data_IF_093995416376
#
_entry.id   IF_093995416376
#
_cell.length_a   1.000
_cell.length_b   1.000
_cell.length_c   1.000
_cell.angle_alpha   90.00
_cell.angle_beta   90.00
_cell.angle_gamma   90.00
#
_symmetry.space_group_name_H-M   'P 1'
#
loop_
_entity.id
_entity.type
_entity.pdbx_description
1 polymer ?
#
# COMPACT_ATOMS: atom_id res chain seq x y z
N UNK A 1 1.90 -1.54 8.49
CA UNK A 1 0.91 -1.45 7.83
C UNK A 1 0.91 -2.53 6.83
N UNK A 2 0.89 -2.35 5.80
CA UNK A 2 1.30 -3.60 4.31
C UNK A 2 1.94 -4.55 4.73
N UNK A 3 2.46 -5.02 5.35
CA UNK A 3 2.97 -6.36 5.70
C UNK A 3 2.36 -7.62 6.76
N UNK A 4 0.92 -6.43 7.78
CA UNK A 4 0.48 -6.95 7.86
C UNK A 4 -1.13 -7.14 7.54
N UNK A 5 -1.18 -6.33 5.97
CA UNK A 5 -2.47 -6.71 5.54
C UNK A 5 -1.68 -8.13 4.76
N UNK A 6 -0.52 -8.16 4.14
CA UNK A 6 -0.08 -9.42 3.06
C UNK A 6 -0.23 -10.51 4.23
N UNK A 7 0.20 -10.74 5.68
CA UNK A 7 1.00 -11.78 5.84
C UNK A 7 0.43 -11.68 7.30
N UNK A 8 -0.29 -10.99 8.04
CA UNK A 8 -0.31 -10.74 9.40
C UNK A 8 0.81 -10.93 10.13
N UNK A 9 2.22 -10.19 9.53
CA UNK A 9 3.36 -10.38 10.12
C UNK A 9 4.03 -11.75 9.78
N UNK A 10 3.68 -12.83 9.33
CA UNK A 10 4.20 -13.90 8.91
C UNK A 10 5.04 -14.38 8.28
N UNK A 11 6.68 -14.35 8.41
CA UNK A 11 7.22 -14.60 7.61
C UNK A 11 7.12 -15.47 6.73
N UNK A 12 7.28 -16.84 6.69
CA UNK A 12 6.78 -18.23 6.40
C UNK A 12 5.40 -18.30 5.74
N UNK A 13 4.95 -16.75 5.19
CA UNK A 13 3.09 -17.05 4.86
C UNK A 13 3.70 -17.69 3.53
N UNK A 14 2.56 -18.57 2.82
CA UNK A 14 2.76 -18.82 1.69
C UNK A 14 0.97 -19.37 0.76
N UNK A 15 0.90 -18.68 -0.23
CA UNK A 15 -0.42 -18.22 -1.11
C UNK A 15 -0.58 -19.78 -1.69
N UNK A 16 -1.82 -19.90 -2.17
CA UNK A 16 -1.60 -20.82 -3.21
C UNK A 16 -1.68 -20.36 -4.68
N UNK A 17 -1.56 -18.89 -4.99
CA UNK A 17 -0.69 -18.20 -6.25
C UNK A 17 0.21 -18.10 -6.41
N UNK A 18 1.37 -18.67 -5.47
CA UNK A 18 2.57 -18.44 -4.93
C UNK A 18 3.51 -17.34 -4.83
N UNK A 19 2.47 -16.28 -4.00
CA UNK A 19 3.36 -15.15 -3.30
C UNK A 19 3.88 -15.82 -1.92
N UNK A 20 4.30 -14.90 -1.74
CA UNK A 20 5.79 -15.62 -0.20
C UNK A 20 6.05 -14.31 0.67
N UNK A 21 6.14 -15.26 2.14
CA UNK A 21 7.20 -14.13 2.40
C UNK A 21 6.28 -12.82 3.41
N UNK A 22 6.60 -11.90 4.65
CA UNK A 22 6.07 -10.87 5.04
C UNK A 22 5.08 -10.23 4.70
N UNK A 23 5.72 -9.71 3.02
CA UNK A 23 5.40 -8.77 2.00
C UNK A 23 4.75 -9.30 0.94
N UNK A 24 4.40 -10.54 0.94
CA UNK A 24 3.91 -11.22 0.07
C UNK A 24 3.98 -11.29 -1.58
N UNK A 25 5.90 -11.40 -2.01
CA UNK A 25 5.76 -10.81 -3.21
C UNK A 25 5.69 -11.75 -4.19
N UNK A 26 5.69 -11.75 -5.00
CA UNK A 26 5.55 -12.47 -6.25
C UNK A 26 7.20 -13.26 -6.97
N UNK A 27 7.08 -13.80 -7.05
CA UNK A 27 8.28 -14.26 -8.19
C UNK A 27 9.41 -13.27 -8.66
N UNK A 28 8.46 -13.18 -10.01
CA UNK A 28 8.28 -11.64 -10.85
C UNK A 28 9.02 -10.50 -10.41
N UNK A 29 7.96 -10.26 -9.07
CA UNK A 29 8.37 -9.24 -8.14
C UNK A 29 9.87 -9.12 -7.47
N UNK A 30 10.43 -10.30 -6.95
CA UNK A 30 11.65 -10.85 -6.67
C UNK A 30 12.67 -10.62 -7.26
N UNK A 31 12.58 -11.54 -8.51
CA UNK A 31 13.89 -11.06 -9.93
C UNK A 31 13.78 -10.10 -10.02
N UNK A 32 12.51 -9.09 -10.57
CA UNK A 32 12.77 -7.54 -10.91
C UNK A 32 13.39 -7.10 -9.85
N UNK A 33 13.23 -7.05 -8.45
CA UNK A 33 13.83 -6.64 -7.68
C UNK A 33 15.44 -6.99 -6.99
N UNK A 34 15.90 -8.08 -7.73
CA UNK A 34 16.87 -8.73 -7.35
C UNK A 34 16.83 -9.50 -5.46
N UNK A 35 15.58 -9.66 -5.07
CA UNK A 35 15.68 -10.25 -4.13
C UNK A 35 16.31 -11.96 -4.28
N UNK A 36 17.10 -12.35 -3.18
CA UNK A 36 17.95 -13.94 -3.28
C UNK A 36 16.96 -14.82 -2.54
N UNK A 37 15.58 -14.34 -1.11
CA UNK A 37 15.11 -14.86 -0.39
C UNK A 37 13.60 -13.88 -0.30
N UNK A 38 12.38 -14.64 -0.65
CA UNK A 38 11.48 -13.57 -0.16
C UNK A 38 10.88 -14.07 0.74
N UNK A 39 11.22 -15.75 1.61
CA UNK A 39 10.84 -15.98 3.12
C UNK A 39 11.66 -15.02 4.67
N UNK A 40 13.13 -14.69 3.67
CA UNK A 40 13.65 -14.43 4.74
C UNK A 40 13.35 -12.67 5.27
N UNK A 41 12.53 -12.22 6.28
CA UNK A 41 12.05 -11.23 7.09
C UNK A 41 12.71 -10.04 6.71
N UNK A 42 13.81 -9.91 6.56
CA UNK A 42 14.29 -8.69 6.44
C UNK A 42 14.66 -7.85 4.87
N UNK A 43 15.03 -9.16 4.43
CA UNK A 43 14.88 -9.06 2.81
C UNK A 43 13.43 -8.83 2.01
N UNK A 44 12.59 -9.92 2.29
CA UNK A 44 10.84 -9.01 1.92
C UNK A 44 10.27 -7.84 2.52
N UNK A 45 10.91 -7.44 4.09
CA UNK A 45 10.23 -6.06 4.26
C UNK A 45 10.85 -4.98 2.76
N UNK A 46 12.17 -5.57 3.53
CA UNK A 46 12.85 -3.75 2.24
C UNK A 46 12.53 -4.52 0.94
N UNK A 47 12.49 -5.53 0.07
CA UNK A 47 12.00 -6.05 -1.25
C UNK A 47 10.74 -4.88 -1.16
N UNK A 48 9.43 -5.54 -0.66
CA UNK A 48 8.25 -4.68 -0.41
C UNK A 48 8.07 -3.52 -0.10
N UNK A 49 8.66 -2.50 0.43
CA UNK A 49 9.16 -1.27 0.89
C UNK A 49 9.57 -0.89 -0.69
N UNK A 50 10.54 -1.21 -1.34
CA UNK A 50 11.40 -0.70 -2.29
C UNK A 50 9.95 -1.17 -3.29
N UNK A 51 9.82 -2.37 -3.65
CA UNK A 51 8.45 -2.18 -4.57
C UNK A 51 7.02 -1.26 -4.67
N UNK A 52 6.80 -0.83 -2.98
CA UNK A 52 5.75 0.07 -3.03
C UNK A 52 6.39 1.45 -3.15
N UNK A 53 7.22 2.33 -3.29
CA UNK A 53 8.21 3.16 -3.82
C UNK A 53 8.14 3.33 -5.06
N UNK A 54 8.88 2.39 -5.85
CA UNK A 54 8.50 2.09 -7.13
C UNK A 54 6.90 2.27 -7.65
N UNK A 55 6.03 2.15 -7.13
CA UNK A 55 4.55 2.17 -7.30
C UNK A 55 4.21 3.69 -7.21
N UNK A 56 4.92 4.57 -6.06
CA UNK A 56 4.54 5.95 -5.44
C UNK A 56 5.49 6.75 -6.90
N UNK A 57 6.79 6.28 -7.33
CA UNK A 57 7.23 7.34 -8.54
C UNK A 57 6.82 7.10 -10.00
N UNK A 58 5.85 6.01 -10.15
CA UNK A 58 5.10 5.74 -11.22
C UNK A 58 3.63 6.59 -11.29
N UNK A 59 3.43 6.68 -10.24
CA UNK A 59 1.89 7.71 -9.99
C UNK A 59 2.44 8.97 -10.46
N UNK A 60 1.60 9.49 -11.13
CA UNK A 60 2.34 11.19 -11.69
C UNK A 60 2.28 12.22 -10.81
N UNK A 61 2.91 13.17 -11.46
CA UNK A 61 3.31 14.62 -10.36
C UNK A 61 2.58 15.10 -10.15
N UNK A 62 1.26 15.45 -10.72
CA UNK A 62 0.03 15.89 -10.57
C UNK A 62 -0.45 15.71 -9.28
N UNK A 63 -0.51 14.34 -8.84
CA UNK A 63 -1.48 13.71 -7.69
C UNK A 63 -1.06 13.97 -6.14
N UNK A 64 -1.53 14.77 -6.12
CA UNK A 64 -0.63 15.30 -4.55
C UNK A 64 -0.84 14.08 -3.27
N UNK A 65 0.16 14.19 -2.22
CA UNK A 65 -0.77 13.22 -1.56
C UNK A 65 -2.11 14.11 -0.31
N UNK A 66 -2.80 13.21 0.31
CA UNK A 66 -2.30 11.79 0.36
C UNK A 66 -2.58 10.84 -0.60
N UNK A 67 -3.43 11.53 -1.36
CA UNK A 67 -3.82 10.56 -3.00
C UNK A 67 -3.31 9.79 -3.69
N UNK A 68 -1.76 10.22 -3.62
CA UNK A 68 -0.31 9.42 -4.25
C UNK A 68 -0.42 8.43 -3.59
N UNK A 69 -0.32 8.46 -1.40
CA UNK A 69 0.16 7.16 -1.34
C UNK A 69 -0.82 6.22 -1.40
N UNK A 70 -2.28 6.17 -1.55
CA UNK A 70 -3.63 5.56 -1.84
C UNK A 70 -3.54 4.88 -3.40
N UNK A 71 -3.07 5.52 -4.33
CA UNK A 71 -2.81 5.40 -5.60
C UNK A 71 -1.57 4.08 -5.88
N UNK A 72 -0.69 4.68 -5.25
CA UNK A 72 0.33 3.73 -4.65
C UNK A 72 0.21 2.16 -4.60
N UNK A 73 -0.35 2.45 -2.94
CA UNK A 73 -1.17 1.12 -2.58
C UNK A 73 -1.98 0.56 -3.34
N UNK A 74 -3.07 1.06 -4.32
CA UNK A 74 -3.63 0.51 -4.57
C UNK A 74 -3.07 -0.50 -6.40
N UNK A 75 -1.85 0.34 -6.86
CA UNK A 75 -0.98 -0.34 -7.79
C UNK A 75 0.28 -1.18 -7.15
N UNK A 76 0.08 -1.61 -5.49
CA UNK A 76 0.50 -2.47 -5.21
C UNK A 76 0.09 -3.49 -5.66
N UNK A 77 -1.24 -3.78 -5.23
CA UNK A 77 -2.24 -4.59 -5.19
C UNK A 77 -2.40 -5.03 -6.07
N UNK A 78 -3.26 -3.81 -7.31
CA UNK A 78 -3.87 -4.29 -8.88
C UNK A 78 -2.84 -4.75 -10.05
N UNK A 79 -1.80 -3.60 -9.84
CA UNK A 79 -0.62 -3.54 -10.54
C UNK A 79 -0.91 -1.98 -11.12
N UNK A 80 0.04 -1.44 -11.16
CA UNK A 80 0.11 0.24 -11.99
C UNK A 80 -0.76 0.29 -13.49
N UNK A 81 -0.95 -0.66 -14.23
CA UNK A 81 -1.59 -0.32 -15.57
C UNK A 81 -2.97 -0.50 -15.24
N UNK A 82 -3.37 -1.38 -14.56
CA UNK A 82 -4.83 -1.77 -14.01
C UNK A 82 -5.35 -0.10 -13.07
N UNK A 83 -4.13 0.39 -12.34
CA UNK A 83 -4.68 1.44 -11.54
C UNK A 83 -4.45 2.73 -13.05
N UNK A 84 -4.26 2.77 -14.04
CA UNK A 84 -4.33 3.63 -14.90
C UNK A 84 -5.27 3.94 -15.92
N UNK A 85 -5.69 2.36 -16.30
CA UNK A 85 -6.78 2.11 -16.39
C UNK A 85 -8.25 2.86 -15.91
N UNK A 86 -7.87 2.81 -14.24
CA UNK A 86 -8.94 3.04 -14.07
C UNK A 86 -9.28 4.67 -13.60
N UNK A 87 -7.79 5.56 -13.73
CA UNK A 87 -8.01 7.03 -14.32
C UNK A 87 -8.41 7.37 -15.54
N UNK A 88 -8.40 6.67 -16.43
CA UNK A 88 -8.96 7.09 -17.87
C UNK A 88 -10.51 6.67 -17.90
N UNK A 89 -11.05 6.03 -16.72
CA UNK A 89 -11.91 5.71 -16.61
C UNK A 89 -12.85 6.57 -15.69
N UNK A 90 -12.38 6.94 -14.59
CA UNK A 90 -12.60 8.09 -13.52
C UNK A 90 -13.00 9.23 -14.84
N UNK A 91 -12.21 9.78 -15.86
CA UNK A 91 -11.89 10.90 -16.57
C UNK A 91 -13.76 10.67 -17.41
N UNK A 92 -13.54 9.40 -18.28
CA UNK A 92 -14.56 9.28 -18.71
C UNK A 92 -16.10 9.49 -17.87
N UNK A 93 -15.95 9.28 -16.90
CA UNK A 93 -17.28 9.26 -16.03
C UNK A 93 -17.31 10.99 -15.44
N UNK A 94 -16.43 11.74 -15.98
CA UNK A 94 -16.05 13.08 -15.49
C UNK A 94 -15.54 13.45 -14.18
N UNK A 95 -14.87 12.35 -13.84
CA UNK A 95 -14.58 12.58 -12.26
C UNK A 95 -12.55 12.65 -12.52
N UNK A 96 -11.89 13.55 -11.53
CA UNK A 96 -10.50 14.03 -11.26
C UNK A 96 -10.02 12.63 -11.36
N UNK A 97 -8.52 12.88 -12.56
CA UNK A 97 -8.10 10.84 -12.72
C UNK A 97 -6.70 11.40 -11.36
N UNK A 98 -6.83 12.81 -10.42
CA UNK A 98 -6.15 12.59 -9.17
C UNK A 98 -6.57 12.56 -8.16
N UNK A 99 -7.88 12.62 -7.99
CA UNK A 99 -8.42 12.33 -6.73
C UNK A 99 -8.26 10.65 -6.42
N UNK A 100 -7.73 10.03 -5.54
CA UNK A 100 -8.55 8.74 -5.14
C UNK A 100 -9.78 8.20 -4.76
N UNK A 101 -10.78 9.45 -4.12
CA UNK A 101 -12.16 9.10 -3.84
C UNK A 101 -12.78 8.69 -5.37
N UNK A 102 -12.36 9.46 -6.45
CA UNK A 102 -12.87 9.13 -8.11
C UNK A 102 -12.37 7.64 -8.61
N UNK A 103 -10.74 7.70 -8.39
CA UNK A 103 -9.82 6.65 -8.94
C UNK A 103 -10.72 5.25 -7.62
N UNK A 104 -11.54 5.56 -6.84
CA UNK A 104 -11.64 4.07 -5.83
C UNK A 104 -13.48 4.05 -5.92
N UNK A 105 -13.70 4.52 -7.26
CA UNK A 105 -14.88 4.80 -7.05
C UNK A 105 -14.85 3.81 -8.59
N UNK A 106 -13.57 4.30 -10.09
CA UNK A 106 -13.44 4.10 -11.02
C UNK A 106 -12.89 2.16 -11.17
N UNK A 107 -12.11 1.61 -9.79
CA UNK A 107 -11.21 0.68 -9.76
C UNK A 107 -12.82 -0.79 -10.12
N UNK A 108 -14.00 -0.40 -9.35
CA UNK A 108 -14.46 -1.93 -9.66
C UNK A 108 -15.03 -2.01 -10.67
N UNK A 109 -15.49 -0.72 -11.25
CA UNK A 109 -15.87 -0.86 -13.04
C UNK A 109 -14.84 -1.59 -13.99
N UNK A 110 -13.57 -2.01 -13.55
CA UNK A 110 -12.84 -2.84 -14.29
C UNK A 110 -13.07 -4.60 -14.31
N UNK A 111 -13.85 -4.55 -13.50
CA UNK A 111 -14.65 -5.63 -13.40
C UNK A 111 -15.69 -6.25 -14.04
N UNK A 112 -16.64 -5.35 -14.75
CA UNK A 112 -17.04 -5.11 -15.66
C UNK A 112 -17.49 -5.14 -17.53
N UNK A 113 -17.84 -6.22 -18.10
CA UNK A 113 -17.79 -6.01 -19.44
C UNK A 113 -17.38 -4.43 -20.61
N UNK A 114 -18.55 -3.79 -20.03
CA UNK A 114 -18.98 -2.56 -20.80
C UNK A 114 -17.82 -1.61 -20.30
N UNK A 115 -17.01 -1.46 -19.14
CA UNK A 115 -15.65 -1.21 -19.02
C UNK A 115 -14.39 -1.72 -18.89
N UNK A 116 -14.23 -2.66 -18.74
CA UNK A 116 -13.01 -3.53 -19.11
C UNK A 116 -12.87 -3.70 -20.76
N UNK A 117 -13.34 -3.98 -21.87
CA UNK A 117 -13.25 -4.20 -23.10
C UNK A 117 -12.99 -3.21 -24.16
N UNK A 118 -12.91 -1.82 -22.99
CA UNK A 118 -12.65 -0.31 -23.30
C UNK A 118 -10.76 0.10 -23.51
N UNK A 119 -10.82 -0.24 -21.91
CA UNK A 119 -9.17 -0.24 -21.72
C UNK A 119 -8.22 -0.93 -21.90
N UNK A 120 -6.95 -0.15 -22.49
CA UNK A 120 -6.14 -1.39 -22.50
C UNK A 120 -5.43 -2.77 -21.85
N UNK A 121 -5.90 -2.59 -20.69
CA UNK A 121 -5.40 -4.06 -19.63
C UNK A 121 -6.09 -4.55 -19.02
N UNK A 122 -7.74 -4.58 -20.03
CA UNK A 122 -8.73 -5.08 -19.77
C UNK A 122 -9.21 -5.65 -18.15
N UNK A 123 -9.93 -6.77 -17.93
CA UNK A 123 -10.54 -7.05 -16.63
C UNK A 123 -9.64 -6.83 -15.48
N UNK A 124 -9.87 -6.66 -14.09
CA UNK A 124 -9.34 -6.53 -13.10
C UNK A 124 -10.60 -7.17 -11.68
N UNK A 125 -10.36 -7.48 -11.26
CA UNK A 125 -10.93 -7.41 -9.47
C UNK A 125 -10.73 -6.29 -8.94
N UNK A 126 -11.46 -5.10 -9.25
CA UNK A 126 -11.32 -3.79 -9.24
C UNK A 126 -11.32 -3.67 -7.68
N UNK A 127 -12.60 -4.38 -7.26
CA UNK A 127 -12.65 -4.43 -5.49
C UNK A 127 -11.59 -4.45 -4.21
N UNK A 128 -11.07 -5.09 -5.12
CA UNK A 128 -9.55 -5.78 -4.04
C UNK A 128 -8.78 -5.03 -3.92
N UNK A 129 -7.88 -4.28 -4.75
CA UNK A 129 -7.37 -2.67 -3.93
C UNK A 129 -7.96 -1.68 -3.71
N UNK A 130 -9.50 -1.64 -3.44
CA UNK A 130 -10.18 -0.53 -2.62
C UNK A 130 -10.24 -1.32 -1.35
N UNK A 131 -10.44 -2.45 -1.39
CA UNK A 131 -10.46 -2.54 0.00
C UNK A 131 -8.86 -3.16 0.84
N UNK A 132 -8.28 -3.19 -0.18
CA UNK A 132 -6.72 -3.18 0.18
C UNK A 132 -6.28 -2.16 0.97
N UNK A 133 -6.56 -0.81 0.60
CA UNK A 133 -5.94 0.70 0.78
C UNK A 133 -6.60 0.69 1.92
N UNK A 134 -7.96 0.67 1.96
CA UNK A 134 -8.95 0.74 3.33
C UNK A 134 -8.68 0.08 4.36
N UNK A 135 -8.18 -1.21 4.32
CA UNK A 135 -7.37 -1.94 5.38
C UNK A 135 -6.19 -1.56 6.00
N UNK A 136 -5.10 -1.10 4.43
CA UNK A 136 -3.95 -0.40 5.53
C UNK A 136 -3.86 0.95 6.04
N UNK A 137 -5.18 1.66 5.84
CA UNK A 137 -4.93 2.60 6.01
C UNK A 137 -5.67 2.49 7.85
N UNK A 138 -6.23 1.77 8.11
CA UNK A 138 -7.12 1.40 9.80
C UNK A 138 -5.67 0.88 9.95
N UNK A 139 -4.92 -0.18 9.62
CA UNK A 139 -3.96 -0.76 10.90
C UNK A 139 -2.62 0.32 10.56
N UNK A 140 -2.76 1.45 9.71
CA UNK A 140 -2.11 2.57 9.87
C UNK A 140 -2.01 3.33 10.86
N UNK A 141 -3.34 3.75 10.84
CA UNK A 141 -4.23 4.75 12.12
C UNK A 141 -3.78 3.99 13.46
N UNK A 142 -4.11 2.94 13.28
CA UNK A 142 -3.89 2.08 14.98
C UNK A 142 -2.30 1.99 15.38
N UNK A 143 -1.55 1.69 14.32
CA UNK A 143 0.24 2.20 14.72
C UNK A 143 0.36 3.28 14.98
N UNK A 144 -0.12 4.31 14.11
CA UNK A 144 0.38 5.49 14.99
C UNK A 144 -0.49 5.93 16.46
N UNK A 145 -1.79 5.69 16.54
CA UNK A 145 -2.43 5.71 17.72
C UNK A 145 -1.18 5.06 19.09
N UNK A 146 -0.88 3.77 18.85
CA UNK A 146 -0.27 3.27 19.58
C UNK A 146 1.31 3.56 19.73
N UNK A 147 1.45 4.00 18.90
CA UNK A 147 3.19 4.53 18.81
C UNK A 147 3.60 5.94 19.79
N UNK A 148 2.27 6.39 19.47
CA UNK A 148 2.08 7.99 20.40
C UNK A 148 1.83 7.86 21.95
N UNK A 149 1.40 6.54 22.25
CA UNK A 149 0.99 6.62 23.18
C UNK A 149 2.44 5.92 24.27
N UNK A 150 2.77 5.29 23.26
CA UNK A 150 3.79 4.66 23.70
C UNK A 150 5.27 5.52 24.27
N UNK A 151 5.46 6.52 23.17
CA UNK A 151 6.42 7.97 23.20
C UNK A 151 5.65 8.57 24.37
N UNK A 152 4.56 8.96 24.54
CA UNK A 152 3.81 9.46 26.30
C UNK A 152 4.21 8.79 27.22
N UNK A 153 3.86 8.03 27.28
CA UNK A 153 4.26 6.89 28.75
C UNK A 153 6.04 6.83 28.93
N UNK A 154 6.91 7.12 28.04
CA UNK A 154 8.32 7.21 27.90
C UNK A 154 8.79 7.77 28.59
N UNK A 155 7.63 9.16 27.76
CA UNK A 155 8.20 10.80 28.21
C UNK A 155 7.65 11.03 30.00
N UNK A 156 6.54 10.92 30.21
CA UNK A 156 6.34 10.75 31.56
C UNK A 156 7.14 9.81 32.58
N UNK A 157 7.63 8.92 32.26
CA UNK A 157 8.21 8.29 33.72
C UNK A 157 10.12 8.48 33.55
N UNK A 158 10.78 9.61 32.41
CA UNK A 158 11.76 10.13 32.53
C UNK A 158 11.57 10.90 33.99
N UNK A 159 12.33 11.00 34.83
CA UNK A 159 12.76 11.88 35.88
C UNK A 159 13.04 13.32 35.96
N UNK A 160 12.21 14.28 36.55
CA UNK A 160 12.82 15.60 35.90
C UNK A 160 14.02 16.01 36.34
N UNK A 161 15.00 15.84 35.72
CA UNK A 161 16.42 16.07 36.52
C UNK A 161 16.75 17.85 36.38
N UNK A 162 15.96 18.71 36.34
CA UNK A 162 15.98 20.09 36.51
C UNK A 162 15.60 20.49 37.94
N UNK A 163 15.62 19.84 38.82
CA UNK A 163 15.48 20.04 40.37
C UNK A 163 16.78 19.43 41.01
N UNK A 164 18.14 19.97 40.74
CA UNK A 164 19.34 19.85 41.72
C UNK A 164 19.38 20.89 42.69
N UNK A 165 18.77 20.50 44.03
CA UNK A 165 18.22 21.92 44.97
C UNK A 165 20.14 21.12 45.85
N UNK A 166 20.89 22.11 45.48
CA UNK A 166 22.12 22.29 46.21
C UNK A 166 23.19 23.39 46.09
N UNK A 167 22.78 24.46 45.89
CA UNK A 167 23.59 25.72 46.35
C UNK A 167 23.25 26.58 47.52
#
# INVERSE_FOLDING_TARGET
AIGYQESHWRANAVSPTGVRGIMMLTEATADYLGLEDREDPESSIFGGARYFLRQTERVPDTVDEPDRTWMALAAYNVGFYHLKDARMIAEWQGGDPDSWIDISAALPLKAQHKWYSRVPYGYARGWEPVLYVNNIRAYYDILIWLTEQEETEEAETLPDLSHDPTA
#
